data_IF_623342499521
#
_entry.id   IF_623342499521
#
_cell.length_a   1.000
_cell.length_b   1.000
_cell.length_c   1.000
_cell.angle_alpha   90.00
_cell.angle_beta   90.00
_cell.angle_gamma   90.00
#
_symmetry.space_group_name_H-M   'P 1'
#
loop_
_entity.id
_entity.type
_entity.pdbx_description
1 polymer ?
#
# COMPACT_ATOMS: atom_id res chain seq x y z
N UNK A 1 8.22 -13.42 1.67
CA UNK A 1 7.37 -13.12 2.75
C UNK A 1 6.01 -13.16 1.95
N UNK A 2 5.30 -13.93 2.06
CA UNK A 2 4.15 -14.47 1.74
C UNK A 2 2.98 -13.53 1.69
N UNK A 3 2.06 -13.27 0.87
CA UNK A 3 1.34 -12.24 0.88
C UNK A 3 -0.10 -12.09 2.11
N UNK A 4 -0.57 -11.58 2.59
CA UNK A 4 -1.82 -12.04 3.51
C UNK A 4 -2.69 -11.83 2.48
N UNK A 5 -3.87 -12.91 3.35
CA UNK A 5 -4.82 -13.18 2.55
C UNK A 5 -6.07 -12.16 2.64
N UNK A 6 -7.39 -12.54 1.90
CA UNK A 6 -8.03 -11.61 2.17
C UNK A 6 -8.08 -11.12 3.52
N UNK A 7 -8.73 -12.69 4.02
CA UNK A 7 -8.77 -12.85 5.75
C UNK A 7 -8.33 -12.07 6.79
N UNK A 8 -6.76 -12.04 6.50
CA UNK A 8 -5.98 -11.59 7.43
C UNK A 8 -5.88 -9.96 6.78
N UNK A 9 -6.06 -9.20 5.25
CA UNK A 9 -6.38 -8.48 5.18
C UNK A 9 -7.14 -7.78 5.78
N UNK A 10 -8.31 -8.06 6.30
CA UNK A 10 -9.33 -7.57 7.21
C UNK A 10 -9.11 -7.79 8.79
N UNK A 11 -8.44 -8.42 9.29
CA UNK A 11 -8.15 -8.08 10.42
C UNK A 11 -6.94 -7.58 10.62
N UNK A 12 -6.02 -7.62 9.79
CA UNK A 12 -4.87 -6.75 9.91
C UNK A 12 -5.09 -5.19 9.56
N UNK A 13 -6.52 -5.11 9.18
CA UNK A 13 -7.18 -3.56 8.81
C UNK A 13 -7.91 -2.97 10.60
N UNK A 14 -8.77 -4.03 11.00
CA UNK A 14 -9.01 -3.70 12.46
C UNK A 14 -8.13 -3.37 13.26
N UNK A 15 -6.95 -4.24 13.60
CA UNK A 15 -5.76 -4.62 14.12
C UNK A 15 -5.64 -2.57 14.05
N UNK A 16 -5.51 -2.05 12.73
CA UNK A 16 -4.73 -1.06 12.86
C UNK A 16 -5.82 0.12 13.01
N UNK A 17 -7.10 0.14 13.12
CA UNK A 17 -7.87 1.08 13.90
C UNK A 17 -8.32 0.51 15.31
N UNK A 18 -6.98 -0.10 16.03
CA UNK A 18 -7.37 -0.59 17.40
C UNK A 18 -8.32 -1.37 18.11
N UNK A 19 -8.98 -2.23 17.21
CA UNK A 19 -9.43 -3.44 17.97
C UNK A 19 -8.65 -3.86 18.66
N UNK A 20 -9.46 -5.15 19.43
CA UNK A 20 -8.84 -5.78 20.28
C UNK A 20 -9.67 -7.49 19.36
N UNK A 21 -8.59 -8.39 19.59
CA UNK A 21 -9.71 -9.78 19.39
C UNK A 21 -10.64 -9.74 19.46
N UNK A 22 -11.26 -9.57 20.53
CA UNK A 22 -13.07 -10.24 21.03
C UNK A 22 -13.33 -9.25 20.04
N UNK A 23 -13.46 -7.91 19.75
CA UNK A 23 -14.26 -7.07 18.83
C UNK A 23 -14.45 -7.33 17.60
N UNK A 24 -13.24 -7.80 16.79
CA UNK A 24 -12.83 -8.22 15.88
C UNK A 24 -13.79 -9.30 15.77
N UNK A 25 -13.86 -10.20 16.32
CA UNK A 25 -14.61 -11.69 16.27
C UNK A 25 -16.03 -11.57 16.08
N UNK A 26 -16.78 -10.10 16.99
CA UNK A 26 -17.37 -10.15 16.94
C UNK A 26 -18.07 -8.99 16.01
N UNK A 27 -17.29 -8.38 14.83
CA UNK A 27 -17.56 -7.57 14.32
C UNK A 27 -17.49 -8.61 13.05
N UNK A 28 -16.57 -9.40 12.69
CA UNK A 28 -15.98 -10.13 11.42
C UNK A 28 -17.27 -11.72 11.43
N UNK A 29 -18.09 -11.98 12.87
CA UNK A 29 -18.96 -12.87 13.61
C UNK A 29 -18.16 -14.56 13.02
N UNK A 30 -17.32 -14.74 13.65
CA UNK A 30 -15.80 -15.59 14.03
C UNK A 30 -15.85 -15.98 15.42
N UNK A 31 -15.30 -16.62 15.45
CA UNK A 31 -14.90 -17.30 16.65
C UNK A 31 -13.23 -16.70 16.96
N UNK A 32 -12.98 -16.47 18.43
CA UNK A 32 -11.73 -15.39 18.83
C UNK A 32 -10.82 -16.21 18.60
N UNK A 33 -11.05 -17.24 18.55
CA UNK A 33 -9.46 -18.31 18.24
C UNK A 33 -8.74 -18.73 16.90
N UNK A 34 -10.28 -18.54 16.03
CA UNK A 34 -10.31 -18.32 14.87
C UNK A 34 -9.07 -16.61 14.39
N UNK A 35 -9.63 -15.74 15.14
CA UNK A 35 -9.26 -14.51 15.08
C UNK A 35 -7.83 -13.97 15.51
N UNK A 36 -7.39 -15.23 16.41
CA UNK A 36 -6.11 -15.35 17.37
C UNK A 36 -5.25 -16.08 16.16
N UNK A 37 -5.54 -17.38 15.72
CA UNK A 37 -4.76 -17.80 14.92
C UNK A 37 -4.19 -16.81 13.50
N UNK A 38 -5.45 -16.24 12.96
CA UNK A 38 -5.03 -15.16 11.85
C UNK A 38 -4.18 -14.18 12.45
N UNK A 39 -4.13 -13.47 13.53
CA UNK A 39 -3.59 -13.07 14.13
C UNK A 39 -1.94 -13.19 14.04
N UNK A 40 -1.78 -14.58 14.81
CA UNK A 40 -0.11 -15.45 14.80
C UNK A 40 0.26 -15.57 13.25
N UNK A 41 -0.61 -15.21 12.05
CA UNK A 41 0.08 -16.07 10.65
C UNK A 41 -0.21 -14.47 10.40
N UNK A 42 -0.43 -13.36 10.64
CA UNK A 42 -0.19 -12.04 10.21
C UNK A 42 1.26 -11.81 10.75
N UNK A 43 1.26 -11.98 11.74
CA UNK A 43 2.63 -11.58 12.97
C UNK A 43 3.52 -12.15 12.07
N UNK A 44 3.75 -13.53 11.26
CA UNK A 44 4.78 -14.34 10.81
C UNK A 44 4.69 -13.81 9.34
N UNK A 45 3.92 -13.60 8.54
CA UNK A 45 3.82 -13.04 7.01
C UNK A 45 4.51 -11.74 7.06
N UNK A 46 4.02 -10.67 7.83
CA UNK A 46 4.60 -9.61 8.33
C UNK A 46 5.42 -9.32 8.73
N UNK A 47 6.89 -10.09 9.32
CA UNK A 47 7.38 -10.34 10.30
C UNK A 47 7.28 -9.39 11.11
N UNK A 48 6.24 -9.38 11.66
CA UNK A 48 5.94 -8.68 12.90
C UNK A 48 5.85 -9.12 14.40
N UNK A 49 7.03 -8.63 15.33
CA UNK A 49 6.85 -9.36 16.92
C UNK A 49 5.92 -8.85 17.39
N UNK A 50 4.83 -7.76 17.50
CA UNK A 50 3.92 -7.80 17.91
C UNK A 50 2.62 -6.77 17.59
N UNK A 51 1.30 -6.71 18.12
CA UNK A 51 0.34 -6.07 16.97
C UNK A 51 0.92 -4.52 17.03
N UNK A 52 1.57 -3.87 17.37
CA UNK A 52 2.28 -2.34 16.95
C UNK A 52 3.03 -2.64 15.89
N UNK A 53 3.91 -3.41 16.08
CA UNK A 53 4.87 -3.68 14.65
C UNK A 53 3.87 -4.02 13.43
N UNK A 54 2.79 -4.65 13.47
CA UNK A 54 1.75 -4.67 12.60
C UNK A 54 0.86 -3.50 12.06
N UNK A 55 0.27 -2.85 13.18
CA UNK A 55 0.05 -1.90 12.73
C UNK A 55 0.70 -0.74 11.95
N UNK A 56 2.53 -0.87 12.45
CA UNK A 56 3.02 -0.02 11.55
C UNK A 56 3.94 -0.47 10.48
N UNK A 57 3.94 -1.67 10.27
CA UNK A 57 4.18 -2.16 9.00
C UNK A 57 3.11 -1.96 8.18
N UNK A 58 1.27 -2.28 8.10
CA UNK A 58 0.13 -1.96 7.61
C UNK A 58 -0.17 -0.84 7.20
N UNK A 59 0.67 0.46 7.71
CA UNK A 59 0.39 1.81 7.64
C UNK A 59 1.73 2.16 6.18
N UNK A 60 2.42 1.68 6.37
CA UNK A 60 3.50 1.59 5.73
C UNK A 60 3.41 1.41 4.53
N UNK A 61 2.93 0.09 4.54
CA UNK A 61 2.49 -0.50 2.85
C UNK A 61 1.06 0.07 2.17
N UNK A 62 0.18 0.63 3.29
CA UNK A 62 -0.63 1.76 2.39
C UNK A 62 -0.44 2.57 1.80
N UNK A 63 0.91 3.53 2.67
CA UNK A 63 1.12 4.61 1.79
C UNK A 63 2.14 4.34 0.70
N UNK A 64 2.52 3.79 0.73
CA UNK A 64 3.73 3.24 -0.43
C UNK A 64 2.85 3.01 -1.04
N UNK A 65 1.59 2.15 -1.28
CA UNK A 65 0.68 2.00 -2.46
C UNK A 65 -0.09 3.39 -2.69
N UNK A 66 -0.54 4.33 -2.40
CA UNK A 66 -1.02 5.44 -2.73
C UNK A 66 -0.19 6.51 -3.28
N UNK A 67 1.25 6.29 -3.04
CA UNK A 67 2.37 6.99 -3.56
C UNK A 67 2.73 6.88 -5.18
N UNK A 68 2.40 5.29 -5.08
CA UNK A 68 2.93 4.57 -6.23
C UNK A 68 2.01 4.71 -7.54
N UNK A 69 0.58 4.66 -7.02
CA UNK A 69 -0.55 4.54 -8.03
C UNK A 69 -0.13 6.35 -8.60
N UNK A 70 0.11 7.38 -7.54
CA UNK A 70 0.34 8.58 -8.02
C UNK A 70 1.23 8.67 -9.03
N UNK A 71 2.50 8.25 -8.83
CA UNK A 71 3.36 8.23 -9.83
C UNK A 71 2.98 7.83 -11.35
N UNK A 72 2.58 6.49 -11.23
CA UNK A 72 1.79 5.75 -11.86
C UNK A 72 0.83 6.78 -13.37
N UNK A 73 0.26 7.71 -12.61
CA UNK A 73 -0.86 7.94 -13.15
C UNK A 73 -0.05 9.54 -13.59
N UNK A 74 1.21 9.74 -12.93
CA UNK A 74 1.44 11.15 -13.60
C UNK A 74 2.64 10.62 -14.77
N UNK A 75 3.46 9.23 -14.58
CA UNK A 75 3.98 9.38 -15.90
C UNK A 75 2.99 8.70 -16.94
N UNK A 76 1.95 7.85 -17.02
CA UNK A 76 1.01 7.61 -17.95
C UNK A 76 0.64 9.29 -18.39
N UNK A 77 0.17 10.48 -17.79
CA UNK A 77 0.20 11.75 -18.22
C UNK A 77 1.04 12.31 -18.63
N UNK A 78 1.91 12.01 -18.39
CA UNK A 78 3.54 12.63 -19.49
C UNK A 78 3.83 11.77 -20.64
N UNK A 79 3.97 10.61 -20.51
CA UNK A 79 4.09 10.13 -21.44
C UNK A 79 2.65 9.94 -22.82
N UNK A 80 1.43 10.39 -22.40
CA UNK A 80 0.78 10.75 -23.54
C UNK A 80 0.92 11.94 -24.09
N UNK A 81 0.88 13.29 -23.02
CA UNK A 81 1.77 14.48 -23.37
C UNK A 81 2.54 14.31 -24.41
N UNK A 82 3.73 13.72 -24.27
CA UNK A 82 4.72 13.92 -25.31
C UNK A 82 4.73 12.68 -26.22
N UNK A 83 3.72 12.48 -26.40
CA UNK A 83 3.40 11.41 -27.65
C UNK A 83 2.34 12.63 -28.42
N UNK A 84 1.71 12.92 -28.09
CA UNK A 84 0.74 14.23 -28.20
C UNK A 84 1.44 15.54 -28.82
N UNK A 85 2.57 15.83 -28.15
CA UNK A 85 3.28 17.42 -28.56
C UNK A 85 5.15 16.70 -29.17
N UNK A 86 5.17 15.91 -29.86
CA UNK A 86 6.27 15.77 -30.52
C UNK A 86 7.72 17.04 -31.03
N UNK A 87 7.12 17.98 -31.34
CA UNK A 87 7.50 19.54 -31.66
C UNK A 87 8.15 19.84 -30.10
N UNK A 88 6.67 20.20 -29.64
CA UNK A 88 7.56 20.62 -28.21
C UNK A 88 9.02 19.83 -27.58
N UNK A 89 9.14 19.13 -28.01
CA UNK A 89 10.82 18.54 -26.92
C UNK A 89 11.72 18.71 -27.72
N UNK A 90 11.53 18.78 -29.35
CA UNK A 90 12.26 19.32 -30.35
C UNK A 90 12.69 20.83 -29.81
N UNK A 91 11.98 21.21 -29.83
CA UNK A 91 12.18 23.09 -29.41
C UNK A 91 12.44 23.16 -27.75
N UNK A 92 12.21 22.33 -26.87
CA UNK A 92 13.01 22.31 -25.65
C UNK A 92 14.30 22.18 -25.44
N UNK A 93 14.93 21.07 -26.38
CA UNK A 93 15.74 20.65 -26.65
C UNK A 93 16.94 21.92 -27.66
N UNK A 94 16.69 22.19 -28.70
CA UNK A 94 17.09 23.30 -29.23
C UNK A 94 16.95 24.08 -28.33
N UNK A 95 16.50 24.97 -27.28
CA UNK A 95 16.00 26.19 -26.57
C UNK A 95 17.31 25.83 -25.23
N UNK A 96 17.50 24.93 -24.77
CA UNK A 96 18.47 24.40 -23.92
C UNK A 96 19.63 24.39 -24.11
N UNK A 97 19.85 24.17 -25.49
CA UNK A 97 21.41 23.64 -25.72
C UNK A 97 22.27 25.34 -25.86
N UNK A 98 21.04 26.07 -26.74
CA UNK A 98 21.68 27.49 -26.73
C UNK A 98 21.80 28.23 -25.03
N UNK A 99 21.14 27.66 -23.96
CA UNK A 99 21.67 28.20 -22.67
C UNK A 99 23.15 27.86 -21.91
N UNK A 100 23.91 27.12 -22.61
CA UNK A 100 25.37 26.43 -22.32
C UNK A 100 26.78 26.96 -23.15
#
# INVERSE_FOLDING_TARGET
>A
MEPLSQREIQIADLIHKGYIEKEIASELNISFSTVHTHSKNIKTKMGARNIADITRIFLTQIRANAVNITLVILAIIAAFFLQKYPDLLETIKSSLIHFK
#
